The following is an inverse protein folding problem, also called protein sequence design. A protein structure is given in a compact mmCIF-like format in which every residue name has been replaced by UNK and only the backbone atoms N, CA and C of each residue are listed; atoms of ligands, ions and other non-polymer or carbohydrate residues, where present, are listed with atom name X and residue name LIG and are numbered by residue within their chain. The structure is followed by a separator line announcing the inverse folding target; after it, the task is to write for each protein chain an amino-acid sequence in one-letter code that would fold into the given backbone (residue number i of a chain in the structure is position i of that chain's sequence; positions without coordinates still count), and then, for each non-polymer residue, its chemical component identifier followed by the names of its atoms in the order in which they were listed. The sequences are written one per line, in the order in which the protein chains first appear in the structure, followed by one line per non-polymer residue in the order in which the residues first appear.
data_IF_525383143484
#
_entry.id   IF_525383143484
#
_cell.length_a   1.000
_cell.length_b   1.000
_cell.length_c   1.000
_cell.angle_alpha   90.00
_cell.angle_beta   90.00
_cell.angle_gamma   90.00
#
_symmetry.space_group_name_H-M   'P 1'
#
loop_
_entity.id
_entity.type
_entity.pdbx_description
1 polymer ?
#
# COMPACT_ATOMS: atom_id res chain seq x y z
N UNK A 1 -15.61 -26.54 -21.36
CA UNK A 1 -15.75 -25.39 -22.46
C UNK A 1 -16.83 -24.60 -21.29
N UNK A 2 -16.60 -23.58 -20.30
CA UNK A 2 -16.82 -22.48 -19.99
C UNK A 2 -17.17 -21.13 -20.34
N UNK A 3 -18.04 -20.42 -20.55
CA UNK A 3 -18.82 -19.41 -21.13
C UNK A 3 -17.56 -18.57 -20.93
N UNK A 4 -16.71 -17.89 -22.19
CA UNK A 4 -16.01 -16.26 -22.00
C UNK A 4 -17.08 -15.85 -22.05
N UNK A 5 -18.55 -15.86 -22.21
CA UNK A 5 -19.79 -14.45 -21.74
C UNK A 5 -20.00 -14.30 -20.21
N UNK A 6 -20.00 -15.28 -19.66
CA UNK A 6 -20.27 -14.58 -18.18
C UNK A 6 -19.18 -13.88 -17.60
N UNK A 7 -17.24 -14.17 -18.10
CA UNK A 7 -16.59 -13.26 -17.68
C UNK A 7 -16.90 -11.74 -18.36
N UNK A 8 -17.24 -11.41 -19.32
CA UNK A 8 -18.08 -10.09 -19.88
C UNK A 8 -18.42 -9.40 -19.20
N UNK A 9 -19.76 -9.96 -18.62
CA UNK A 9 -20.73 -9.96 -17.78
C UNK A 9 -20.24 -9.03 -16.16
N UNK A 10 -19.21 -10.08 -15.90
CA UNK A 10 -18.75 -9.85 -14.36
C UNK A 10 -17.75 -8.00 -14.66
N UNK A 11 -17.50 -8.22 -15.62
CA UNK A 11 -16.53 -6.87 -15.94
C UNK A 11 -17.52 -5.29 -16.07
N UNK A 12 -18.86 -5.41 -16.72
CA UNK A 12 -19.77 -4.61 -17.32
C UNK A 12 -20.36 -3.75 -16.22
N UNK A 13 -19.87 -4.14 -14.75
CA UNK A 13 -20.73 -3.64 -13.84
C UNK A 13 -19.87 -2.40 -13.65
N UNK A 14 -18.65 -2.07 -13.05
CA UNK A 14 -17.37 -1.62 -13.00
C UNK A 14 -17.22 -0.63 -13.90
N UNK A 15 -18.13 0.14 -14.69
CA UNK A 15 -17.35 1.67 -15.21
C UNK A 15 -16.48 2.30 -14.56
N UNK A 16 -15.36 2.46 -15.25
CA UNK A 16 -14.19 2.96 -13.91
C UNK A 16 -14.95 4.98 -13.83
N UNK A 17 -14.92 5.25 -12.56
CA UNK A 17 -16.02 6.61 -12.63
C UNK A 17 -14.80 8.02 -13.23
N UNK A 18 -13.67 7.60 -13.65
CA UNK A 18 -12.83 8.16 -13.62
C UNK A 18 -11.13 7.55 -14.81
N UNK A 19 -11.26 8.19 -16.28
CA UNK A 19 -10.19 8.12 -17.32
C UNK A 19 -9.43 7.19 -16.78
N UNK A 20 -8.57 7.74 -15.25
CA UNK A 20 -7.65 7.16 -14.79
C UNK A 20 -7.75 5.65 -14.49
N UNK A 21 -8.96 5.72 -13.67
CA UNK A 21 -9.14 4.21 -13.46
C UNK A 21 -9.07 3.34 -14.76
N UNK A 22 -9.61 3.70 -15.53
CA UNK A 22 -9.48 2.98 -17.02
C UNK A 22 -8.18 2.98 -17.49
N UNK A 23 -6.96 3.78 -17.29
CA UNK A 23 -5.38 3.53 -17.41
C UNK A 23 -4.84 2.41 -16.36
N UNK A 24 -5.73 2.43 -15.17
CA UNK A 24 -4.96 1.53 -14.17
C UNK A 24 -4.89 -0.03 -14.49
N UNK A 25 -6.47 -0.06 -14.64
CA UNK A 25 -7.03 -1.65 -15.21
C UNK A 25 -6.46 -1.94 -16.56
N UNK A 26 -6.17 -1.21 -17.30
CA UNK A 26 -5.56 -1.57 -18.93
C UNK A 26 -3.93 -2.34 -18.49
N UNK A 27 -3.83 -1.18 -17.46
CA UNK A 27 -2.11 -1.59 -16.80
C UNK A 27 -1.67 -2.59 -15.89
N UNK A 28 -2.82 -3.35 -15.69
CA UNK A 28 -2.79 -3.94 -14.78
C UNK A 28 -3.23 -5.15 -15.23
N UNK A 29 -4.29 -5.32 -16.20
CA UNK A 29 -3.96 -6.33 -17.55
C UNK A 29 -2.74 -6.45 -18.53
N UNK A 30 -2.37 -5.33 -18.77
CA UNK A 30 -1.08 -5.63 -19.19
C UNK A 30 -0.22 -6.15 -18.96
N UNK A 31 0.05 -5.87 -16.83
CA UNK A 31 1.59 -6.81 -16.15
C UNK A 31 0.56 -8.34 -16.09
N UNK A 32 -0.64 -8.51 -15.73
CA UNK A 32 -0.76 -9.92 -16.03
C UNK A 32 -0.76 -10.89 -17.15
N UNK A 33 -0.48 -10.34 -18.76
CA UNK A 33 0.30 -10.84 -19.72
C UNK A 33 1.11 -11.17 -19.91
N UNK A 34 2.12 -10.44 -19.24
CA UNK A 34 3.51 -9.98 -18.92
C UNK A 34 4.23 -11.21 -17.53
N UNK A 35 3.50 -11.11 -16.96
CA UNK A 35 3.44 -12.13 -15.64
C UNK A 35 3.24 -13.66 -16.51
N UNK A 36 2.42 -14.05 -17.38
CA UNK A 36 1.83 -15.05 -17.96
C UNK A 36 3.34 -15.29 -18.58
N UNK A 37 3.46 -14.51 -19.71
CA UNK A 37 4.90 -14.77 -20.39
C UNK A 37 5.95 -15.01 -19.84
N UNK A 38 6.59 -14.43 -18.53
CA UNK A 38 7.98 -14.40 -18.13
C UNK A 38 7.60 -15.97 -17.22
N UNK A 39 6.88 -16.03 -16.51
CA UNK A 39 6.92 -16.88 -15.38
C UNK A 39 6.29 -17.98 -16.15
N UNK A 40 5.49 -18.56 -17.31
CA UNK A 40 4.77 -19.47 -17.27
C UNK A 40 3.88 -19.86 -16.94
N UNK A 41 3.38 -19.24 -15.89
CA UNK A 41 2.16 -18.91 -14.76
C UNK A 41 1.28 -17.71 -14.74
N UNK A 42 0.02 -17.74 -14.82
CA UNK A 42 -0.91 -16.31 -14.64
C UNK A 42 -1.22 -16.07 -12.96
N UNK A 43 -0.84 -15.08 -12.77
CA UNK A 43 -1.56 -14.63 -11.23
C UNK A 43 -2.83 -14.94 -11.12
N UNK A 44 -3.15 -15.77 -10.49
CA UNK A 44 -4.54 -15.31 -9.50
C UNK A 44 -5.50 -13.73 -9.83
N UNK A 45 -6.21 -13.96 -10.22
CA UNK A 45 -7.34 -12.81 -10.83
C UNK A 45 -7.40 -12.07 -9.04
N UNK A 46 -7.17 -10.46 -8.81
CA UNK A 46 -7.77 -9.74 -7.80
C UNK A 46 -8.10 -8.52 -7.20
N UNK A 47 -9.17 -8.12 -6.14
CA UNK A 47 -9.85 -7.03 -6.53
C UNK A 47 -9.06 -5.93 -6.43
N UNK A 48 -9.24 -4.87 -7.68
CA UNK A 48 -8.54 -3.39 -7.70
C UNK A 48 -9.96 -2.52 -7.24
N UNK A 49 -9.49 -1.91 -6.16
CA UNK A 49 -10.34 -0.58 -5.31
C UNK A 49 -9.48 0.54 -5.61
N UNK A 50 -10.21 1.54 -5.32
CA UNK A 50 -9.80 2.79 -5.41
C UNK A 50 -9.90 3.84 -4.34
N UNK A 51 -9.79 3.45 -3.43
CA UNK A 51 -10.55 3.90 -1.97
C UNK A 51 -9.20 4.54 -0.23
N UNK A 52 -7.77 4.32 -0.94
CA UNK A 52 -7.25 4.98 -0.14
C UNK A 52 -7.23 6.22 -0.05
N UNK A 53 -6.52 6.87 1.13
CA UNK A 53 -6.41 8.04 1.51
C UNK A 53 -5.61 8.57 2.08
N UNK A 54 -5.07 9.75 1.92
CA UNK A 54 -4.28 10.49 2.68
C UNK A 54 -2.78 9.99 1.90
N UNK A 55 -1.22 9.90 2.05
CA UNK A 55 -0.12 10.15 1.62
C UNK A 55 0.15 8.55 1.42
N UNK A 56 -0.70 7.49 1.39
CA UNK A 56 -0.15 6.28 0.92
C UNK A 56 -0.93 6.50 -0.38
N UNK A 57 -0.35 5.97 -1.62
CA UNK A 57 -0.70 5.97 -2.87
C UNK A 57 -1.37 4.69 -3.55
N UNK A 58 -0.12 3.34 -3.07
CA UNK A 58 -0.84 1.86 -3.48
C UNK A 58 -0.54 1.29 -2.17
N UNK A 59 -1.74 0.42 -2.02
CA UNK A 59 -1.61 -0.97 -1.32
C UNK A 59 -1.86 -2.21 -1.62
N UNK A 60 -1.15 -3.33 -1.48
CA UNK A 60 -1.87 -5.01 -2.06
C UNK A 60 -1.60 -5.57 -0.59
N UNK A 61 -2.89 -6.05 -0.66
CA UNK A 61 -3.71 -7.05 0.67
C UNK A 61 -3.24 -8.47 -0.09
N UNK A 62 -2.61 -9.37 0.98
CA UNK A 62 -2.44 -10.62 0.56
C UNK A 62 -3.31 -10.92 2.31
N UNK A 63 -4.10 -12.71 2.31
CA UNK A 63 -4.39 -13.50 3.21
C UNK A 63 -3.45 -14.75 3.40
N UNK A 64 -3.08 -14.81 4.39
CA UNK A 64 -2.27 -15.95 4.94
C UNK A 64 -3.39 -17.12 5.10
N UNK A 65 -3.11 -18.48 4.48
CA UNK A 65 -4.12 -19.59 3.88
C UNK A 65 -2.91 -20.60 4.66
N UNK A 66 -2.96 -21.02 5.82
CA UNK A 66 -1.88 -22.10 6.46
C UNK A 66 -0.67 -21.32 6.24
N UNK A 67 0.32 -21.85 5.47
CA UNK A 67 1.69 -21.79 4.88
C UNK A 67 1.36 -21.06 3.54
N UNK A 68 0.44 -20.79 2.80
CA UNK A 68 0.70 -20.09 1.34
C UNK A 68 -0.23 -18.60 2.14
N UNK A 69 0.34 -17.81 0.79
CA UNK A 69 -0.47 -16.21 0.64
C UNK A 69 -1.67 -15.91 -0.73
N UNK A 70 -2.85 -15.83 -0.35
CA UNK A 70 -4.04 -15.23 -1.60
C UNK A 70 -4.23 -14.00 -1.81
N UNK A 71 -3.35 -13.32 -2.88
CA UNK A 71 -3.49 -11.79 -3.25
C UNK A 71 -5.26 -11.73 -3.50
N UNK A 72 -5.50 -10.65 -2.05
CA UNK A 72 -6.85 -10.76 -2.33
C UNK A 72 -7.52 -9.53 -2.76
N UNK A 73 -6.40 -8.19 -2.67
CA UNK A 73 -6.73 -7.17 -3.46
C UNK A 73 -5.89 -5.93 -3.42
N UNK A 74 -5.53 -5.44 -4.41
CA UNK A 74 -4.49 -4.22 -4.64
C UNK A 74 -5.59 -2.86 -4.41
N UNK A 75 -5.18 -2.01 -3.95
CA UNK A 75 -5.95 -0.59 -3.33
C UNK A 75 -5.29 0.61 -4.05
N UNK A 76 -5.69 1.35 -4.61
CA UNK A 76 -4.93 2.75 -5.08
C UNK A 76 -5.86 3.92 -4.10
N UNK A 77 -5.02 5.15 -4.28
CA UNK A 77 -5.22 6.20 -3.95
C UNK A 77 -5.62 7.36 -5.05
N UNK A 78 -7.25 7.19 -5.42
CA UNK A 78 -7.20 8.10 -6.20
C UNK A 78 -7.66 9.72 -6.39
N UNK A 79 -7.19 10.28 -5.55
CA UNK A 79 -6.61 12.00 -5.15
C UNK A 79 -5.24 11.89 -5.82
N UNK A 80 -4.35 11.14 -5.34
CA UNK A 80 -2.95 10.92 -5.85
C UNK A 80 -3.11 10.68 -7.23
N UNK A 81 -3.80 9.60 -7.92
CA UNK A 81 -3.37 9.05 -9.26
C UNK A 81 -4.11 10.31 -10.28
N UNK A 82 -5.05 11.05 -9.44
CA UNK A 82 -5.87 12.21 -10.32
C UNK A 82 -4.95 13.55 -10.35
N UNK A 83 -3.80 13.36 -9.64
CA UNK A 83 -3.14 14.99 -9.62
C UNK A 83 -2.77 14.47 -11.37
N UNK A 84 -2.51 15.67 -11.74
CA UNK A 84 -2.26 15.47 -13.26
C UNK A 84 -0.59 15.38 -13.71
N UNK A 85 0.12 16.06 -12.27
CA UNK A 85 1.81 15.62 -12.51
C UNK A 85 2.01 14.61 -11.59
N UNK A 86 1.03 13.90 -11.50
CA UNK A 86 1.76 12.32 -10.73
C UNK A 86 1.04 11.00 -11.73
N UNK A 87 -0.07 11.47 -12.28
CA UNK A 87 -0.86 10.28 -13.41
C UNK A 87 0.04 9.73 -14.03
N UNK A 88 1.38 9.54 -14.83
CA UNK A 88 2.24 8.91 -15.70
C UNK A 88 2.77 8.29 -14.73
N UNK A 89 3.40 8.85 -13.90
CA UNK A 89 4.64 8.04 -12.19
C UNK A 89 3.59 7.17 -12.04
N UNK A 90 2.51 7.54 -11.30
CA UNK A 90 1.57 6.49 -10.96
C UNK A 90 1.46 5.38 -11.99
N UNK A 91 1.08 5.47 -13.11
CA UNK A 91 1.01 4.03 -14.08
C UNK A 91 2.17 3.68 -13.88
N UNK A 92 3.41 4.22 -14.30
CA UNK A 92 4.43 3.60 -14.60
C UNK A 92 5.45 3.14 -13.83
N UNK A 93 5.19 3.88 -12.33
CA UNK A 93 6.03 2.73 -11.76
C UNK A 93 4.84 2.41 -9.96
N UNK A 94 3.28 2.84 -9.71
CA UNK A 94 2.54 2.85 -8.45
C UNK A 94 1.83 0.96 -8.70
N UNK A 95 1.84 1.44 -10.02
CA UNK A 95 0.98 0.19 -10.38
C UNK A 95 1.74 -0.94 -10.80
N UNK A 96 2.80 -1.48 -11.30
CA UNK A 96 3.95 -2.50 -11.11
C UNK A 96 4.36 -2.65 -9.62
N UNK A 97 4.33 -1.25 -8.48
CA UNK A 97 4.90 -1.71 -7.51
C UNK A 97 4.36 -2.64 -6.72
N UNK A 98 2.14 -2.22 -6.88
CA UNK A 98 1.91 -3.07 -6.03
C UNK A 98 1.31 -4.40 -6.83
N UNK A 99 1.71 -4.58 -7.85
CA UNK A 99 1.54 -5.62 -8.71
C UNK A 99 2.94 -6.56 -8.60
N UNK A 100 3.77 -6.07 -8.24
CA UNK A 100 4.93 -6.45 -7.86
C UNK A 100 5.00 -7.50 -6.76
N UNK A 101 4.03 -6.89 -5.78
CA UNK A 101 4.10 -7.36 -4.35
C UNK A 101 2.77 -8.47 -5.02
N UNK A 102 2.09 -8.52 -5.66
CA UNK A 102 0.83 -9.32 -5.93
C UNK A 102 2.08 -10.83 -6.68
N UNK A 103 2.35 -10.35 -7.45
CA UNK A 103 3.42 -11.54 -7.99
C UNK A 103 4.56 -12.04 -6.71
N UNK A 104 5.13 -11.54 -6.22
CA UNK A 104 5.68 -11.76 -4.73
C UNK A 104 5.28 -12.55 -4.06
N UNK A 105 4.04 -12.31 -3.64
CA UNK A 105 3.03 -13.45 -3.02
C UNK A 105 2.11 -14.55 -3.58
N UNK A 106 1.82 -13.90 -4.70
CA UNK A 106 0.95 -14.83 -5.66
C UNK A 106 1.55 -16.38 -6.20
N UNK A 107 3.03 -15.87 -6.84
CA UNK A 107 3.57 -17.37 -7.71
C UNK A 107 5.22 -17.61 -6.67
N UNK A 108 5.71 -16.61 -6.25
CA UNK A 108 7.24 -16.78 -5.03
C UNK A 108 6.66 -16.94 -3.74
N UNK A 109 5.25 -17.35 -3.26
CA UNK A 109 5.56 -17.41 -1.62
C UNK A 109 6.15 -18.62 -1.40
N UNK A 110 7.02 -18.36 -0.21
CA UNK A 110 7.71 -19.47 0.74
C UNK A 110 9.14 -19.39 -0.08
N UNK A 111 9.27 -19.05 -1.00
CA UNK A 111 10.80 -19.24 -1.69
C UNK A 111 11.82 -17.55 -0.77
N UNK A 112 12.62 -18.31 -0.11
CA UNK A 112 13.82 -17.50 0.72
C UNK A 112 14.46 -15.96 0.03
N UNK A 113 14.21 -15.98 -1.35
CA UNK A 113 14.61 -14.50 -1.77
C UNK A 113 13.48 -13.65 -2.04
N UNK A 114 12.12 -14.18 -2.19
CA UNK A 114 10.62 -13.20 -2.17
C UNK A 114 10.03 -12.99 -0.65
N UNK A 115 10.71 -13.77 0.29
CA UNK A 115 10.10 -13.14 1.83
C UNK A 115 10.57 -11.66 2.19
N UNK A 116 11.34 -10.93 1.44
CA UNK A 116 11.42 -9.66 2.30
C UNK A 116 11.05 -8.53 0.98
N UNK A 117 9.67 -8.15 1.71
CA UNK A 117 9.47 -6.79 1.17
C UNK A 117 10.16 -6.19 0.63
N UNK A 118 9.82 -5.46 -0.64
CA UNK A 118 10.89 -4.58 -1.48
C UNK A 118 12.87 -5.21 -1.41
N UNK A 119 13.27 -6.43 -1.28
CA UNK A 119 14.06 -6.83 -1.61
C UNK A 119 15.01 -7.22 -2.72
N UNK A 120 15.65 -8.57 -2.83
CA UNK A 120 16.03 -8.87 -4.17
C UNK A 120 15.04 -9.19 -4.90
N UNK A 121 14.56 -10.36 -4.65
CA UNK A 121 13.39 -10.81 -5.73
C UNK A 121 11.96 -9.59 -5.86
N UNK A 122 11.49 -9.04 -5.06
CA UNK A 122 10.64 -8.00 -5.55
C UNK A 122 11.12 -6.69 -6.73
N UNK A 123 12.59 -6.59 -6.89
CA UNK A 123 13.20 -5.64 -7.51
C UNK A 123 13.59 -6.23 -8.45
N UNK A 124 13.44 -7.56 -8.85
CA UNK A 124 14.11 -8.69 -9.77
C UNK A 124 12.70 -8.76 -10.47
N UNK A 125 11.34 -9.00 -10.06
CA UNK A 125 9.95 -8.51 -10.47
C UNK A 125 9.85 -7.03 -11.31
N UNK A 126 9.72 -6.28 -10.50
CA UNK A 126 9.59 -4.97 -10.80
C UNK A 126 10.54 -4.61 -12.49
N UNK A 127 11.60 -5.16 -12.31
CA UNK A 127 12.29 -4.87 -13.76
C UNK A 127 11.95 -6.00 -14.79
N UNK A 128 11.57 -6.97 -14.30
CA UNK A 128 10.86 -8.06 -15.37
C UNK A 128 9.55 -7.55 -15.68
N UNK A 129 8.77 -6.83 -14.79
CA UNK A 129 7.76 -6.02 -15.53
C UNK A 129 7.96 -4.56 -16.10
N UNK A 130 9.12 -4.21 -16.56
CA UNK A 130 9.74 -3.05 -17.66
C UNK A 130 10.07 -1.85 -16.44
N UNK A 131 10.38 -1.94 -15.39
CA UNK A 131 10.68 -0.65 -14.24
C UNK A 131 11.84 -0.79 -14.38
N UNK A 132 12.50 0.21 -14.93
CA UNK A 132 13.79 0.20 -14.88
C UNK A 132 14.46 0.67 -13.83
N UNK A 133 14.42 2.19 -13.34
CA UNK A 133 14.51 2.95 -11.98
C UNK A 133 13.30 2.23 -10.84
N UNK A 134 13.88 1.51 -9.81
CA UNK A 134 13.99 0.27 -8.90
C UNK A 134 13.37 1.48 -7.65
N UNK A 135 12.76 2.03 -7.49
CA UNK A 135 12.57 3.03 -6.06
C UNK A 135 11.48 2.32 -5.35
N UNK A 136 11.82 2.33 -3.95
CA UNK A 136 10.90 2.01 -2.80
C UNK A 136 9.61 3.29 -2.42
N UNK A 137 10.25 4.33 -2.92
CA UNK A 137 9.49 5.48 -2.41
C UNK A 137 8.59 6.24 -3.33
N UNK A 138 7.99 6.76 -3.35
CA UNK A 138 7.03 7.65 -4.76
C UNK A 138 7.21 9.31 -3.72
N UNK A 139 7.76 9.97 -4.85
CA UNK A 139 8.16 11.68 -4.83
C UNK A 139 6.61 12.11 -4.83
N UNK A 140 5.40 11.69 -4.97
CA UNK A 140 3.90 12.21 -5.61
C UNK A 140 4.12 13.87 -4.59
N UNK A 141 3.20 15.14 -5.56
CA UNK A 141 2.70 15.72 -4.75
C UNK A 141 1.68 15.36 -3.99
N UNK A 142 1.32 15.54 -2.95
CA UNK A 142 0.62 14.88 -1.96
C UNK A 142 0.17 16.17 -0.73
N UNK A 143 -0.99 16.57 -0.53
CA UNK A 143 -1.50 17.29 0.06
C UNK A 143 -1.02 17.65 1.17
N UNK A 144 -0.32 18.35 1.94
CA UNK A 144 -0.16 17.69 3.37
C UNK A 144 -1.13 17.52 4.11
N UNK A 145 -0.74 16.13 4.48
CA UNK A 145 -1.63 15.75 5.40
C UNK A 145 -1.97 17.44 6.78
N UNK A 146 -3.33 17.36 6.73
CA UNK A 146 -3.47 18.60 8.23
C UNK A 146 -2.97 17.61 9.12
N UNK A 147 -2.46 18.54 9.74
CA UNK A 147 -1.71 18.32 11.31
C UNK A 147 -2.78 17.77 12.09
N UNK A 148 -2.45 16.64 12.40
CA UNK A 148 -3.73 16.02 13.63
C UNK A 148 -3.65 16.68 14.52
N UNK A 149 -4.47 16.77 16.01
CA UNK A 149 -4.43 17.58 16.86
C UNK A 149 -3.52 17.10 17.90
N UNK A 150 -2.55 18.01 18.27
CA UNK A 150 -1.44 17.30 19.32
C UNK A 150 -1.50 17.62 20.55
N UNK A 151 -1.25 17.04 21.70
CA UNK A 151 -1.32 17.42 23.17
C UNK A 151 -0.12 17.46 23.64
N UNK A 152 0.37 18.74 24.62
CA UNK A 152 1.62 18.67 25.26
C UNK A 152 1.56 17.66 26.61
N UNK A 153 2.82 17.52 26.34
CA UNK A 153 3.26 16.27 27.70
C UNK A 153 4.67 16.94 27.74
N UNK A 154 4.47 16.43 29.82
CA UNK A 154 5.88 16.71 29.92
C UNK A 154 5.64 15.31 31.31
N UNK A 155 7.49 15.44 31.03
CA UNK A 155 7.98 14.63 32.35
C UNK A 155 8.14 14.80 33.31
N UNK A 156 7.32 13.81 34.59
CA UNK A 156 7.29 14.46 35.94
C UNK A 156 8.11 14.34 36.51
N UNK A 157 9.66 13.23 36.11
CA UNK A 157 10.61 13.65 36.86
C UNK A 157 12.05 14.24 35.99
N UNK A 158 12.04 14.29 34.99
CA UNK A 158 12.96 15.22 33.99
C UNK A 158 12.99 16.26 33.63
N UNK A 159 11.32 16.88 33.60
CA UNK A 159 10.93 17.95 32.91
C UNK A 159 11.09 18.34 31.31
N UNK A 160 11.18 16.65 30.65
CA UNK A 160 11.16 16.76 29.37
C UNK A 160 9.68 17.11 28.68
N UNK A 161 9.77 17.79 27.72
CA UNK A 161 8.55 17.81 26.79
C UNK A 161 8.01 17.29 25.88
N UNK A 162 6.99 16.73 25.06
CA UNK A 162 6.81 16.06 24.11
C UNK A 162 5.05 16.02 23.61
N UNK A 163 5.31 15.88 22.88
CA UNK A 163 3.49 16.12 22.03
C UNK A 163 3.19 14.63 21.85
N UNK A 164 1.50 14.22 22.28
CA UNK A 164 1.19 13.05 22.09
C UNK A 164 0.10 13.34 20.46
N UNK A 165 0.27 12.40 19.78
CA UNK A 165 -1.24 12.55 18.48
C UNK A 165 -2.36 12.19 19.44
N UNK A 166 -3.31 12.59 18.73
CA UNK A 166 -4.55 12.61 19.12
C UNK A 166 -5.15 10.84 19.54
N UNK A 167 -4.63 9.76 18.66
CA UNK A 167 -4.49 8.21 19.18
C UNK A 167 -4.00 8.24 20.45
N UNK A 168 -2.41 8.21 20.51
CA UNK A 168 -2.05 8.35 21.68
C UNK A 168 -2.39 8.71 23.28
N UNK A 169 -2.93 10.26 23.22
CA UNK A 169 -3.91 10.83 24.23
C UNK A 169 -5.02 10.24 24.62
N UNK A 170 -5.74 9.89 23.84
CA UNK A 170 -7.03 9.15 24.04
C UNK A 170 -7.03 7.77 24.36
N UNK A 171 -6.01 7.32 24.36
CA UNK A 171 -5.27 5.83 24.94
C UNK A 171 -5.00 5.74 26.46
N UNK A 172 -4.22 7.24 26.56
CA UNK A 172 -3.93 7.59 28.26
C UNK A 172 -5.16 7.71 29.20
N UNK A 173 -6.19 8.85 28.27
CA UNK A 173 -7.53 9.33 29.02
C UNK A 173 -7.85 7.68 29.20
N UNK A 174 -8.18 6.92 28.53
CA UNK A 174 -9.02 6.01 28.75
C UNK A 174 -7.97 4.60 29.76
N UNK A 175 -7.28 5.02 30.35
CA UNK A 175 -6.54 4.56 30.84
C UNK A 175 -5.39 3.11 30.34
N UNK A 176 -5.74 2.87 28.93
CA UNK A 176 -4.96 2.08 28.49
C UNK A 176 -3.72 1.60 28.05
N UNK A 177 -3.11 2.92 28.10
CA UNK A 177 -1.74 3.17 28.34
C UNK A 177 -0.98 4.03 29.15
N UNK A 178 0.26 3.79 30.07
CA UNK A 178 1.03 4.79 30.15
C UNK A 178 2.33 4.90 29.56
N UNK A 179 3.09 5.97 29.17
CA UNK A 179 4.01 6.39 28.66
C UNK A 179 5.10 6.76 29.55
N UNK A 180 6.50 6.16 29.55
CA UNK A 180 7.79 6.45 29.94
C UNK A 180 8.34 7.23 29.00
N UNK A 181 9.46 8.51 29.60
CA UNK A 181 10.37 9.36 29.34
C UNK A 181 11.11 8.54 28.89
N UNK A 182 11.99 8.67 27.50
CA UNK A 182 12.83 8.24 26.65
C UNK A 182 13.91 8.62 27.00
N UNK A 183 13.98 9.95 28.03
CA UNK A 183 15.34 10.38 28.47
C UNK A 183 15.85 9.80 29.92
N UNK A 184 14.66 9.42 30.85
CA UNK A 184 14.88 9.03 31.83
C UNK A 184 13.86 7.95 32.75
N UNK A 185 12.81 7.55 31.80
CA UNK A 185 12.07 6.39 31.95
C UNK A 185 10.51 7.09 33.17
N UNK A 186 11.15 8.70 33.65
CA UNK A 186 9.59 8.65 34.64
C UNK A 186 8.45 8.78 33.59
N UNK A 187 7.17 9.22 34.55
CA UNK A 187 5.82 9.19 33.58
C UNK A 187 5.66 10.20 32.98
N UNK A 188 5.22 10.23 31.36
CA UNK A 188 4.87 11.31 30.55
C UNK A 188 3.23 11.41 31.18
N UNK A 189 2.74 12.26 31.53
CA UNK A 189 1.84 13.31 31.95
C UNK A 189 1.53 14.51 31.34
N UNK A 190 -0.21 14.60 31.07
CA UNK A 190 -0.75 15.82 30.13
C UNK A 190 -0.36 16.97 30.75
N UNK A 191 0.42 18.02 29.84
CA UNK A 191 0.52 19.67 30.52
C UNK A 191 -0.60 20.06 30.03
N UNK A 192 -2.08 19.66 29.83
CA UNK A 192 -2.41 20.62 29.75
C UNK A 192 -3.34 21.72 30.91
#
# INVERSE_FOLDING_TARGET
MLNDDLMGQMLAGLRPKSGNRSKVMAKIDELHKRTLSLYGEGLPRFKVEFDLRGRTAGMMHSLRIGEDYEVERVRFNEAIMNTPANTEQFLARTVPHEFAHAVQYGLFNGEAEYRQAHGKGWRNIMRDLGVEDVTRCHTYDTKAARRGNYYPYKCDGCGYETEFSQRRHNKVLRGQSLYGCGKCGGALVCAA
#
